data_IF_950385817637
#
_entry.id   IF_950385817637
#
_cell.length_a   1.000
_cell.length_b   1.000
_cell.length_c   1.000
_cell.angle_alpha   90.00
_cell.angle_beta   90.00
_cell.angle_gamma   90.00
#
_symmetry.space_group_name_H-M   'P 1'
#
loop_
_entity.id
_entity.type
_entity.pdbx_description
1 polymer ?
#
# COMPACT_ATOMS: atom_id res chain seq x y z
N UNK A 1 -15.98 5.23 5.06
CA UNK A 1 -16.01 4.47 6.64
C UNK A 1 -15.90 3.16 6.75
N UNK A 2 -17.49 2.81 6.92
CA UNK A 2 -17.81 1.29 7.42
C UNK A 2 -17.29 0.60 6.02
N UNK A 3 -16.63 0.86 4.43
CA UNK A 3 -16.65 -0.09 3.82
C UNK A 3 -15.15 -0.19 4.24
N UNK A 4 -14.79 0.76 3.84
CA UNK A 4 -12.46 0.36 4.01
C UNK A 4 -12.71 0.03 4.97
N UNK A 5 -12.86 -0.14 6.48
CA UNK A 5 -12.80 -1.09 7.96
C UNK A 5 -13.36 -2.12 7.57
N UNK A 6 -14.26 -2.47 6.91
CA UNK A 6 -14.94 -3.94 6.52
C UNK A 6 -13.76 -4.80 5.61
N UNK A 7 -12.80 -3.63 4.40
CA UNK A 7 -12.01 -4.68 3.38
C UNK A 7 -10.93 -4.78 4.30
N UNK A 8 -10.11 -4.14 5.28
CA UNK A 8 -9.06 -3.80 5.75
C UNK A 8 -9.54 -5.09 6.96
N UNK A 9 -10.46 -5.42 7.55
CA UNK A 9 -10.78 -6.14 8.57
C UNK A 9 -10.52 -7.53 7.58
N UNK A 10 -11.09 -7.63 6.71
CA UNK A 10 -11.17 -9.64 6.23
C UNK A 10 -9.32 -9.50 5.33
N UNK A 11 -9.31 -8.51 5.05
CA UNK A 11 -7.50 -8.43 4.77
C UNK A 11 -6.48 -9.17 5.72
N UNK A 12 -6.72 -8.42 6.69
CA UNK A 12 -5.81 -8.20 7.82
C UNK A 12 -6.24 -9.08 9.02
N UNK A 13 -5.84 -9.97 8.89
CA UNK A 13 -5.79 -11.55 9.93
C UNK A 13 -5.33 -11.18 10.67
N UNK A 14 -5.53 -11.45 12.02
CA UNK A 14 -4.43 -11.43 13.49
C UNK A 14 -3.85 -13.58 13.49
N UNK A 15 -2.95 -12.91 13.80
CA UNK A 15 -1.92 -12.26 14.31
C UNK A 15 -0.47 -11.64 12.93
N UNK A 16 -1.17 -11.23 11.73
CA UNK A 16 -0.85 -10.71 10.12
C UNK A 16 0.53 -9.72 10.70
N UNK A 17 1.68 -10.30 10.99
CA UNK A 17 2.79 -8.87 10.66
C UNK A 17 2.69 -8.25 9.04
N UNK A 18 1.97 -7.07 8.90
CA UNK A 18 2.23 -6.48 7.82
C UNK A 18 3.32 -5.47 7.70
N UNK A 19 3.83 -5.85 6.35
CA UNK A 19 5.15 -4.98 5.71
C UNK A 19 4.71 -4.47 5.10
N UNK A 20 5.61 -2.73 5.26
CA UNK A 20 5.21 -1.58 4.44
C UNK A 20 6.01 -0.76 3.51
N UNK A 21 6.43 -0.62 2.48
CA UNK A 21 6.68 -0.54 1.50
C UNK A 21 6.32 1.33 0.71
N UNK A 22 7.63 2.09 0.51
CA UNK A 22 7.43 3.63 0.03
C UNK A 22 8.71 4.08 -0.19
N UNK A 23 7.96 5.18 -1.35
CA UNK A 23 9.37 5.41 -1.66
C UNK A 23 9.98 6.72 -0.88
N UNK A 24 10.83 6.73 -0.26
CA UNK A 24 11.52 8.21 0.89
C UNK A 24 12.33 8.82 0.37
N UNK A 25 12.93 8.75 -0.31
CA UNK A 25 13.85 9.74 -1.36
C UNK A 25 14.42 9.03 -2.52
N UNK A 26 15.18 10.28 -3.01
CA UNK A 26 15.98 9.74 -4.36
C UNK A 26 16.72 10.72 -4.21
N UNK A 27 18.44 10.27 -5.02
CA UNK A 27 19.48 10.97 -5.11
C UNK A 27 19.46 11.11 -7.26
N UNK A 28 19.77 12.33 -7.26
CA UNK A 28 19.73 12.76 -8.98
C UNK A 28 21.01 12.14 -9.18
N UNK A 29 21.17 11.53 -11.06
CA UNK A 29 22.84 11.00 -10.95
C UNK A 29 23.38 12.62 -11.15
N UNK A 30 24.95 12.41 -10.63
CA UNK A 30 25.59 13.58 -10.82
C UNK A 30 25.52 14.33 -9.52
N UNK A 31 24.45 13.98 -8.93
CA UNK A 31 24.40 14.75 -7.45
C UNK A 31 24.64 14.23 -6.60
N UNK A 32 25.06 14.40 -5.19
CA UNK A 32 25.70 13.52 -4.32
C UNK A 32 24.79 13.86 -3.09
N UNK A 33 24.02 14.32 -3.41
CA UNK A 33 22.52 14.88 -2.02
C UNK A 33 21.34 14.31 -2.69
N UNK A 34 20.73 13.41 -0.90
CA UNK A 34 19.65 12.72 -1.07
C UNK A 34 18.64 14.17 -1.12
N UNK A 35 17.10 13.65 -1.66
CA UNK A 35 16.36 14.42 -1.17
C UNK A 35 15.08 13.42 -1.14
N UNK A 36 14.52 13.53 0.39
CA UNK A 36 13.37 12.95 0.80
C UNK A 36 12.00 13.72 0.92
N UNK A 37 11.08 12.47 0.58
CA UNK A 37 9.79 12.82 0.49
C UNK A 37 9.24 13.22 1.67
N UNK A 38 8.00 14.01 1.69
CA UNK A 38 7.31 14.03 2.32
C UNK A 38 6.40 13.42 3.67
N UNK A 39 6.44 12.42 3.51
CA UNK A 39 5.95 11.22 3.67
C UNK A 39 4.77 11.08 4.97
N UNK A 40 5.42 11.50 6.17
CA UNK A 40 4.71 11.98 7.07
C UNK A 40 4.72 10.44 8.01
N UNK A 41 4.85 9.25 7.71
CA UNK A 41 4.26 7.85 7.95
C UNK A 41 4.68 7.87 9.56
N UNK A 42 5.54 8.51 10.19
CA UNK A 42 5.75 8.66 11.71
C UNK A 42 4.63 9.16 12.41
N UNK A 43 3.51 9.77 11.69
CA UNK A 43 2.19 10.38 12.59
C UNK A 43 1.21 8.48 12.81
N UNK A 44 1.57 8.21 11.38
CA UNK A 44 0.75 7.58 12.06
C UNK A 44 1.12 5.64 12.53
N UNK A 45 2.54 5.21 12.34
CA UNK A 45 3.26 3.98 12.33
C UNK A 45 4.58 4.17 13.32
N UNK A 46 4.92 3.77 14.18
CA UNK A 46 6.01 3.33 14.55
C UNK A 46 7.48 2.92 13.78
N UNK A 47 8.16 3.68 13.13
CA UNK A 47 9.26 4.13 11.98
C UNK A 47 10.11 2.29 13.17
N UNK A 48 10.19 1.61 13.10
CA UNK A 48 11.18 0.36 13.87
C UNK A 48 11.67 -0.44 12.59
N UNK A 49 12.56 -1.50 12.90
CA UNK A 49 12.85 -2.58 11.74
C UNK A 49 12.81 -2.56 10.90
N UNK A 50 13.32 -1.52 10.14
CA UNK A 50 13.49 -0.54 9.12
C UNK A 50 14.81 -0.90 8.05
N UNK A 51 14.08 -1.06 6.85
CA UNK A 51 15.69 -0.99 5.71
C UNK A 51 15.49 -0.33 4.57
N UNK A 52 16.45 0.03 4.09
CA UNK A 52 16.27 0.61 2.87
C UNK A 52 16.87 0.01 1.68
N UNK A 53 16.49 0.34 0.17
CA UNK A 53 16.82 -0.15 -1.03
C UNK A 53 16.78 0.81 -1.64
N UNK A 54 17.99 1.07 -2.44
CA UNK A 54 18.41 1.59 -3.59
C UNK A 54 18.24 1.07 -5.02
N UNK A 55 17.79 1.61 -5.57
CA UNK A 55 17.30 1.24 -6.83
C UNK A 55 17.75 2.52 -7.87
N UNK A 56 18.57 1.84 -9.29
CA UNK A 56 19.14 2.76 -10.05
C UNK A 56 18.01 2.93 -11.08
N UNK A 57 17.23 4.48 -11.76
CA UNK A 57 15.77 4.03 -12.61
C UNK A 57 16.82 5.34 -13.68
N UNK A 58 17.54 4.82 -14.76
CA UNK A 58 17.68 5.75 -15.83
C UNK A 58 17.00 6.41 -16.60
N UNK A 59 15.49 6.00 -16.75
CA UNK A 59 14.57 7.26 -17.15
C UNK A 59 14.36 8.25 -16.30
N UNK A 60 14.57 8.06 -15.02
CA UNK A 60 14.27 9.31 -13.79
C UNK A 60 15.18 9.83 -13.43
N UNK A 61 16.70 9.32 -13.94
CA UNK A 61 18.40 9.77 -14.57
C UNK A 61 18.20 9.47 -12.89
N UNK A 62 18.01 9.05 -11.89
CA UNK A 62 18.42 8.61 -10.51
C UNK A 62 18.29 7.62 -9.76
N UNK A 63 18.62 7.41 -8.85
CA UNK A 63 18.54 6.64 -7.65
C UNK A 63 17.49 6.24 -6.33
N UNK A 64 16.60 5.82 -7.00
CA UNK A 64 15.05 5.92 -5.77
C UNK A 64 15.70 5.13 -4.72
N UNK A 65 15.35 5.53 -3.66
CA UNK A 65 15.25 5.02 -2.26
C UNK A 65 13.98 4.62 -1.85
N UNK A 66 13.50 3.33 -2.04
CA UNK A 66 12.71 2.73 -1.07
C UNK A 66 12.74 2.50 0.65
N UNK A 67 11.51 2.41 1.13
CA UNK A 67 11.74 2.09 2.55
C UNK A 67 10.95 0.75 2.91
N UNK A 68 11.55 0.27 3.44
CA UNK A 68 10.61 -1.03 3.87
C UNK A 68 10.81 -1.18 5.63
N UNK A 69 9.33 -1.07 6.28
CA UNK A 69 8.97 -1.00 7.47
C UNK A 69 8.29 -2.52 7.59
N UNK A 70 8.86 -3.59 8.84
CA UNK A 70 8.41 -4.42 9.00
C UNK A 70 7.63 -4.53 10.11
N UNK A 71 6.23 -5.39 10.41
CA UNK A 71 5.75 -6.02 11.56
C UNK A 71 4.31 -4.69 12.05
N UNK A 72 4.64 -3.90 10.79
CA UNK A 72 3.34 -2.82 11.01
C UNK A 72 2.14 -3.58 11.92
N UNK A 73 1.65 -3.13 12.36
CA UNK A 73 0.21 -3.59 13.41
C UNK A 73 -0.59 -3.11 12.71
N UNK A 74 -1.43 -3.89 12.19
CA UNK A 74 -2.80 -3.53 11.62
C UNK A 74 -3.96 -2.22 11.61
N UNK A 75 -3.46 -1.73 12.98
CA UNK A 75 -4.49 -0.47 13.25
C UNK A 75 -3.79 1.15 13.31
N UNK A 76 -2.46 0.97 13.01
CA UNK A 76 -1.26 1.68 12.42
C UNK A 76 -2.14 1.95 10.89
N UNK A 77 -1.59 0.98 9.74
CA UNK A 77 -2.43 0.99 8.38
C UNK A 77 -3.98 1.11 8.53
N UNK A 78 -4.87 1.34 9.31
CA UNK A 78 -6.02 1.65 9.37
C UNK A 78 -6.09 2.93 9.32
N UNK A 79 -5.38 3.54 10.45
CA UNK A 79 -5.07 4.90 10.69
C UNK A 79 -4.72 5.80 9.68
N UNK A 80 -3.74 5.64 8.79
CA UNK A 80 -2.98 5.72 7.52
C UNK A 80 -4.01 5.53 6.40
N UNK A 81 -4.91 4.54 6.06
CA UNK A 81 -5.50 4.27 5.39
C UNK A 81 -6.90 5.37 5.48
N UNK A 82 -7.03 5.60 6.42
CA UNK A 82 -8.21 6.30 7.11
C UNK A 82 -7.99 7.71 6.55
N UNK A 83 -6.86 8.30 6.93
CA UNK A 83 -6.16 9.75 6.09
C UNK A 83 -6.23 10.14 5.43
N UNK A 84 -5.53 8.74 4.21
CA UNK A 84 -5.84 8.91 2.96
C UNK A 84 -7.08 9.45 2.45
N UNK A 85 -8.04 8.13 2.65
CA UNK A 85 -9.54 8.16 1.86
C UNK A 85 -9.96 9.72 2.42
N UNK A 86 -9.47 10.84 3.73
CA UNK A 86 -10.10 11.80 3.80
C UNK A 86 -9.19 12.57 2.54
N UNK A 87 -8.48 12.70 2.25
CA UNK A 87 -8.08 13.73 0.79
C UNK A 87 -6.25 13.95 1.60
N UNK A 88 -5.97 13.07 2.60
CA UNK A 88 -4.25 13.28 3.35
C UNK A 88 -3.26 13.16 2.23
N UNK A 89 -2.14 13.93 2.41
CA UNK A 89 -1.00 14.18 1.37
C UNK A 89 -0.95 12.43 1.17
N UNK A 90 -0.41 11.71 -0.01
CA UNK A 90 -0.41 10.89 -0.20
C UNK A 90 1.37 10.14 -0.15
N UNK A 91 1.40 8.99 0.36
CA UNK A 91 2.72 8.45 0.01
C UNK A 91 3.05 6.91 -0.16
N UNK A 92 2.06 6.80 -0.99
CA UNK A 92 2.28 5.68 -2.17
C UNK A 92 2.74 4.67 -1.32
N UNK A 93 2.26 4.23 -0.47
CA UNK A 93 2.90 2.80 0.61
C UNK A 93 1.92 2.21 0.11
N UNK A 94 2.81 0.76 -0.20
CA UNK A 94 2.58 -0.50 -0.28
C UNK A 94 1.96 -1.29 0.82
N UNK A 95 1.31 -1.45 1.25
CA UNK A 95 1.00 -2.93 2.67
C UNK A 95 0.98 -4.33 2.48
N UNK A 96 1.67 -5.24 2.64
CA UNK A 96 1.96 -6.38 2.29
C UNK A 96 2.29 -7.45 3.55
N UNK A 97 1.62 -8.58 3.16
CA UNK A 97 2.52 -9.72 3.50
C UNK A 97 2.76 -10.71 2.33
N UNK A 98 2.72 -12.07 3.15
CA UNK A 98 2.76 -13.06 1.99
C UNK A 98 1.64 -13.40 1.05
N UNK A 99 0.58 -13.09 1.53
CA UNK A 99 -0.76 -13.46 1.09
C UNK A 99 -1.07 -12.24 0.46
N UNK A 100 -1.37 -11.25 0.58
CA UNK A 100 -1.75 -9.88 -0.10
C UNK A 100 -1.09 -8.77 -0.13
N UNK A 101 -1.28 -8.03 -1.28
CA UNK A 101 -0.40 -6.58 -1.26
C UNK A 101 -2.12 -5.97 -1.32
N UNK A 102 -1.96 -4.53 -1.03
CA UNK A 102 -2.67 -3.59 -0.53
C UNK A 102 -2.20 -2.51 -1.26
N UNK A 103 -2.91 -1.74 -1.69
CA UNK A 103 -2.15 0.12 -2.14
C UNK A 103 -3.55 0.54 -2.07
N UNK A 104 -3.42 2.33 -2.07
CA UNK A 104 -4.64 2.68 -1.28
C UNK A 104 -3.90 4.36 -1.78
N UNK A 105 -4.71 4.80 -2.51
CA UNK A 105 -4.85 6.13 -2.86
C UNK A 105 -6.06 7.05 -2.81
N UNK A 106 -6.52 8.74 -2.84
CA UNK A 106 -7.17 9.13 -2.25
C UNK A 106 -8.87 8.46 -3.79
N UNK A 107 -8.59 7.65 -4.78
CA UNK A 107 -9.92 7.30 -5.64
C UNK A 107 -9.87 5.95 -5.65
N UNK A 108 -8.75 5.03 -5.31
CA UNK A 108 -9.09 3.67 -5.51
C UNK A 108 -8.53 2.95 -4.49
N UNK A 109 -8.96 1.74 -3.77
CA UNK A 109 -8.04 0.25 -3.13
C UNK A 109 -8.03 -0.27 -3.85
N UNK A 110 -6.24 -0.89 -4.55
CA UNK A 110 -5.62 -2.08 -5.17
C UNK A 110 -5.46 -3.03 -4.47
N UNK A 111 -6.12 -4.59 -4.46
CA UNK A 111 -5.79 -5.30 -3.85
C UNK A 111 -5.28 -6.52 -4.53
N UNK A 112 -4.15 -6.82 -4.72
CA UNK A 112 -3.81 -8.05 -5.08
C UNK A 112 -3.33 -9.42 -4.19
N UNK A 113 -3.51 -10.28 -4.80
CA UNK A 113 -3.60 -11.64 -3.83
C UNK A 113 -4.05 -13.06 -4.38
N UNK A 114 -2.65 -13.56 -3.76
CA UNK A 114 -2.35 -14.96 -4.78
C UNK A 114 -3.73 -15.68 -4.40
N UNK A 115 -4.37 -15.64 -3.20
CA UNK A 115 -5.79 -16.12 -2.48
C UNK A 115 -6.92 -15.91 -3.19
N UNK A 116 -7.34 -16.78 -4.47
CA UNK A 116 -8.38 -16.28 -5.03
C UNK A 116 -9.27 -16.14 -4.32
N UNK A 117 -9.94 -17.21 -3.51
CA UNK A 117 -11.15 -17.19 -2.69
C UNK A 117 -11.22 -16.17 -1.44
N UNK A 118 -10.15 -15.30 -1.34
CA UNK A 118 -10.13 -14.57 -0.50
C UNK A 118 -10.72 -12.79 -1.46
N UNK A 119 -10.03 -12.85 -2.87
CA UNK A 119 -10.17 -11.85 -4.22
C UNK A 119 -11.88 -12.21 -4.27
N UNK A 120 -12.32 -13.45 -4.52
CA UNK A 120 -13.80 -14.04 -4.41
C UNK A 120 -14.85 -13.44 -3.52
N UNK A 121 -14.40 -13.71 -2.44
CA UNK A 121 -15.21 -12.73 -1.19
C UNK A 121 -15.15 -11.74 -1.53
N UNK A 122 -14.42 -10.63 -1.81
CA UNK A 122 -14.59 -9.28 -1.39
C UNK A 122 -15.14 -8.79 -2.42
N UNK A 123 -14.72 -9.44 -3.89
CA UNK A 123 -15.92 -9.40 -4.88
C UNK A 123 -17.44 -9.55 -4.66
N UNK A 124 -17.51 -10.15 -4.16
CA UNK A 124 -18.86 -10.76 -3.88
C UNK A 124 -19.28 -9.90 -2.55
N UNK A 125 -18.73 -9.71 -1.51
CA UNK A 125 -18.83 -8.60 -0.30
C UNK A 125 -19.08 -7.11 -0.69
N UNK A 126 -18.27 -6.88 -2.17
CA UNK A 126 -18.36 -5.35 -2.42
C UNK A 126 -18.72 -5.00 -3.99
N UNK A 127 -20.07 -5.79 -4.45
CA UNK A 127 -20.23 -6.09 -5.72
C UNK A 127 -20.73 -4.76 -6.20
N UNK A 128 -21.61 -3.82 -5.64
CA UNK A 128 -21.40 -2.68 -6.04
C UNK A 128 -20.70 -1.96 -6.36
N UNK A 129 -19.36 -1.72 -5.52
CA UNK A 129 -18.17 -0.58 -5.48
C UNK A 129 -16.99 -1.07 -6.38
N UNK A 130 -16.66 -2.41 -6.30
CA UNK A 130 -15.81 -2.47 -7.48
C UNK A 130 -15.68 -2.49 -8.85
N UNK A 131 -14.42 -2.01 -9.69
CA UNK A 131 -14.70 -1.98 -10.92
C UNK A 131 -15.07 -3.13 -11.64
N UNK A 132 -15.68 -3.45 -12.65
CA UNK A 132 -15.97 -4.79 -13.28
C UNK A 132 -15.21 -4.44 -14.72
N UNK A 133 -14.58 -3.37 -15.13
CA UNK A 133 -14.16 -3.28 -16.11
C UNK A 133 -13.63 -4.46 -17.23
N UNK A 134 -12.82 -4.95 -16.51
CA UNK A 134 -11.78 -6.71 -16.82
C UNK A 134 -12.06 -7.46 -16.32
N UNK A 135 -13.76 -7.74 -15.96
CA UNK A 135 -14.30 -8.84 -15.82
C UNK A 135 -14.63 -9.59 -16.95
N UNK A 136 -14.03 -10.69 -17.55
CA UNK A 136 -14.65 -10.84 -18.56
C UNK A 136 -15.86 -12.11 -18.55
N UNK A 137 -16.76 -11.24 -18.92
CA UNK A 137 -18.51 -11.87 -18.95
C UNK A 137 -18.08 -12.83 -19.97
N UNK A 138 -17.47 -14.14 -19.83
CA UNK A 138 -17.62 -15.39 -20.66
C UNK A 138 -19.02 -15.66 -20.74
N UNK A 139 -19.33 -15.41 -21.97
CA UNK A 139 -20.83 -15.08 -22.32
C UNK A 139 -20.59 -16.84 -22.90
N UNK A 140 -21.13 -17.67 -22.02
CA UNK A 140 -21.56 -19.15 -22.32
C UNK A 140 -23.10 -18.75 -23.18
#
# INVERSE_FOLDING_TARGET
MRKLRGILTELFKSPDAIDISFTSGYITYGKSKRINEKTKIGRFMKIKNWTETQVDDDDLKSTIIFTTIKGVHKDEVYKYCKYIVNGGQQAYISFYNDTYLLYINSDVIDIISADASLIEKLKLQYREEYDKFYEIEELE
#
